data_IF_234377509970
#
_entry.id   IF_234377509970
#
_cell.length_a   1.000
_cell.length_b   1.000
_cell.length_c   1.000
_cell.angle_alpha   90.00
_cell.angle_beta   90.00
_cell.angle_gamma   90.00
#
_symmetry.space_group_name_H-M   'P 1'
#
loop_
_entity.id
_entity.type
_entity.pdbx_description
1 polymer ?
#
# COMPACT_ATOMS: atom_id res chain seq x y z
N UNK A 1 14.66 15.06 5.01
CA UNK A 1 15.81 14.32 4.42
C UNK A 1 15.34 12.90 3.76
N UNK A 2 13.91 13.28 3.60
CA UNK A 2 12.99 11.96 2.48
C UNK A 2 12.59 10.98 3.71
N UNK A 3 13.00 10.75 4.30
CA UNK A 3 12.48 9.77 5.33
C UNK A 3 11.37 9.87 5.41
N UNK A 4 10.28 9.42 4.95
CA UNK A 4 8.84 9.43 5.20
C UNK A 4 8.85 8.19 5.19
N UNK A 5 7.50 8.02 6.80
CA UNK A 5 7.43 6.46 7.17
C UNK A 5 5.65 6.77 7.48
N UNK A 6 5.17 4.99 7.54
CA UNK A 6 3.93 5.44 8.51
C UNK A 6 4.44 4.77 9.85
N UNK A 7 3.58 5.02 10.77
CA UNK A 7 3.33 4.45 12.25
C UNK A 7 2.75 3.19 11.79
N UNK A 8 3.75 2.28 12.80
CA UNK A 8 3.32 0.60 12.31
C UNK A 8 3.30 0.02 13.96
N UNK A 9 3.43 0.92 14.94
CA UNK A 9 2.95 0.32 16.34
C UNK A 9 3.09 1.92 16.49
N UNK A 10 2.10 1.92 18.29
CA UNK A 10 1.67 2.43 19.39
C UNK A 10 2.30 1.59 20.46
N UNK A 11 3.55 2.04 20.70
CA UNK A 11 3.66 0.76 22.90
C UNK A 11 3.19 1.81 23.48
N UNK A 12 3.07 1.42 24.40
CA UNK A 12 2.88 2.17 26.02
C UNK A 12 4.87 2.68 26.60
N UNK A 13 4.35 3.78 26.88
CA UNK A 13 5.95 4.78 27.19
C UNK A 13 7.04 3.59 28.44
N UNK A 14 6.27 2.69 28.93
CA UNK A 14 7.05 1.51 29.57
C UNK A 14 7.49 0.85 28.90
N UNK A 15 7.20 0.79 27.64
CA UNK A 15 7.46 -0.22 26.65
C UNK A 15 8.22 -0.36 26.18
N UNK A 16 8.81 1.12 25.75
CA UNK A 16 9.80 2.36 25.21
C UNK A 16 10.81 2.12 25.62
N UNK A 17 11.95 1.58 24.57
CA UNK A 17 13.65 1.99 24.90
C UNK A 17 13.87 2.97 25.85
N UNK A 18 14.91 3.09 26.90
CA UNK A 18 14.91 4.27 27.57
C UNK A 18 16.62 4.82 28.21
N UNK A 19 16.86 5.49 28.20
CA UNK A 19 17.93 5.57 28.75
C UNK A 19 18.51 5.58 29.69
N UNK A 20 19.74 5.60 29.84
CA UNK A 20 20.01 5.30 31.74
C UNK A 20 19.95 6.06 32.68
N UNK A 21 19.34 7.24 32.52
CA UNK A 21 18.69 8.34 33.46
C UNK A 21 17.00 8.33 33.40
N UNK A 22 17.03 6.84 32.88
CA UNK A 22 15.30 6.96 32.71
C UNK A 22 14.41 7.54 31.81
N UNK A 23 14.95 8.32 30.97
CA UNK A 23 14.08 9.09 30.10
C UNK A 23 14.08 8.61 28.66
N UNK A 24 12.65 7.68 28.36
CA UNK A 24 12.02 6.73 27.70
C UNK A 24 12.16 7.86 25.93
N UNK A 25 12.23 7.05 25.42
CA UNK A 25 12.62 7.63 23.84
C UNK A 25 11.19 7.95 23.26
N UNK A 26 10.52 8.54 22.63
CA UNK A 26 9.70 8.99 22.02
C UNK A 26 9.05 7.97 20.56
N UNK A 27 10.07 8.03 19.51
CA UNK A 27 9.75 7.06 18.33
C UNK A 27 11.38 6.41 17.97
N UNK A 28 10.85 5.17 17.56
CA UNK A 28 11.96 4.17 17.15
C UNK A 28 12.02 4.31 15.63
N UNK A 29 13.00 4.50 14.33
CA UNK A 29 13.16 4.76 13.29
C UNK A 29 14.03 3.68 13.30
N UNK A 30 13.84 3.05 11.89
CA UNK A 30 14.19 2.15 10.92
C UNK A 30 15.90 2.56 10.45
N UNK A 31 16.43 1.84 10.76
CA UNK A 31 18.14 2.34 9.90
C UNK A 31 18.11 1.83 8.84
N UNK A 32 17.38 1.08 8.58
CA UNK A 32 17.26 0.54 6.95
C UNK A 32 16.92 1.37 5.81
N UNK A 33 16.07 2.34 6.19
CA UNK A 33 16.06 3.32 5.13
C UNK A 33 16.46 4.68 5.40
N UNK A 34 17.76 4.57 6.42
CA UNK A 34 18.75 5.59 6.33
C UNK A 34 20.17 4.40 5.20
N UNK A 35 20.25 3.61 5.40
CA UNK A 35 21.42 3.20 4.90
C UNK A 35 21.25 2.82 2.98
N UNK A 36 19.79 2.35 2.86
CA UNK A 36 19.50 2.59 1.49
C UNK A 36 19.21 3.80 0.37
N UNK A 37 19.23 4.88 1.53
CA UNK A 37 19.07 5.96 0.39
C UNK A 37 20.45 7.19 0.95
N UNK A 38 21.30 6.65 1.57
CA UNK A 38 22.56 7.60 1.60
C UNK A 38 22.26 9.48 2.51
N UNK A 39 21.14 8.98 2.71
CA UNK A 39 20.61 10.57 3.51
C UNK A 39 21.32 10.43 4.96
N UNK A 40 22.29 11.02 4.72
CA UNK A 40 23.45 11.25 6.46
C UNK A 40 23.15 12.18 6.98
N UNK A 41 22.30 13.34 5.92
CA UNK A 41 21.76 14.78 7.02
C UNK A 41 21.28 14.38 8.02
N UNK A 42 20.08 13.05 8.11
CA UNK A 42 19.76 13.13 9.27
C UNK A 42 20.05 12.83 10.82
N UNK A 43 21.23 11.92 10.12
CA UNK A 43 22.20 11.38 11.45
C UNK A 43 22.79 12.71 12.08
N UNK A 44 23.23 13.60 11.51
CA UNK A 44 23.94 14.76 11.71
C UNK A 44 23.18 16.10 12.52
N UNK A 45 21.89 15.72 11.69
CA UNK A 45 20.86 16.56 12.62
C UNK A 45 20.10 15.58 13.75
N UNK A 46 19.94 14.79 13.89
CA UNK A 46 19.85 13.74 14.81
C UNK A 46 21.03 13.89 16.18
N UNK A 47 21.99 14.38 16.01
CA UNK A 47 23.36 14.26 16.99
C UNK A 47 23.06 15.89 17.20
N UNK A 48 23.34 17.00 16.22
CA UNK A 48 23.32 18.07 16.99
C UNK A 48 22.19 18.71 17.36
N UNK A 49 20.76 18.02 17.08
CA UNK A 49 19.65 18.55 17.94
C UNK A 49 19.71 18.10 19.35
N UNK A 50 19.82 17.07 20.02
CA UNK A 50 20.86 16.87 21.16
C UNK A 50 21.55 16.92 21.70
N UNK A 51 22.67 17.64 21.08
CA UNK A 51 23.42 18.66 22.09
C UNK A 51 22.83 20.05 21.92
N UNK A 52 21.89 20.58 20.99
CA UNK A 52 20.93 21.69 21.03
C UNK A 52 20.44 21.67 22.40
N UNK A 53 19.10 20.49 22.52
CA UNK A 53 18.38 19.99 23.64
C UNK A 53 19.02 20.40 24.84
N UNK A 54 20.19 19.87 24.94
CA UNK A 54 21.26 19.78 26.83
C UNK A 54 21.41 21.53 26.65
N UNK A 55 22.22 22.14 25.52
CA UNK A 55 22.52 23.76 25.64
C UNK A 55 21.25 24.71 25.94
N UNK A 56 19.93 24.11 25.21
CA UNK A 56 18.97 24.92 25.40
C UNK A 56 18.79 26.14 24.39
N UNK A 57 19.06 25.49 23.07
CA UNK A 57 19.59 26.57 22.32
C UNK A 57 19.02 25.96 20.73
N UNK A 58 18.44 26.40 19.76
CA UNK A 58 17.92 26.51 18.69
C UNK A 58 18.66 26.19 17.55
N UNK A 59 18.74 25.21 16.63
CA UNK A 59 19.32 25.73 15.60
C UNK A 59 19.06 25.48 14.43
N UNK A 60 19.31 26.60 13.39
CA UNK A 60 18.83 26.57 11.86
C UNK A 60 20.06 26.91 11.30
N UNK A 61 20.01 25.83 10.36
CA UNK A 61 21.03 25.25 9.10
C UNK A 61 20.51 25.75 7.61
N UNK A 62 21.22 26.83 6.90
CA UNK A 62 20.76 26.57 5.85
C UNK A 62 21.30 25.78 5.19
N UNK A 63 20.29 25.26 3.62
CA UNK A 63 20.32 24.20 2.64
C UNK A 63 21.68 24.12 2.14
N UNK A 64 22.49 23.73 1.72
CA UNK A 64 23.81 23.62 1.02
C UNK A 64 24.85 24.56 1.40
N UNK A 65 24.83 24.77 2.67
CA UNK A 65 25.64 25.65 4.00
C UNK A 65 25.72 24.81 5.19
N UNK A 66 25.69 23.41 5.36
CA UNK A 66 24.98 22.78 6.40
C UNK A 66 26.10 22.86 7.24
N UNK A 67 26.32 22.59 8.63
CA UNK A 67 27.10 22.97 9.87
C UNK A 67 28.16 21.24 9.50
N UNK A 68 29.57 21.62 9.60
CA UNK A 68 30.76 20.51 9.78
C UNK A 68 30.33 19.07 10.75
N UNK A 69 31.14 18.18 10.75
CA UNK A 69 30.94 16.90 11.28
C UNK A 69 31.84 17.32 12.59
N UNK A 70 32.88 18.44 12.83
CA UNK A 70 33.68 18.77 13.69
C UNK A 70 32.65 20.07 14.44
N UNK A 71 32.58 20.77 14.02
CA UNK A 71 31.43 21.40 14.81
C UNK A 71 30.41 20.88 15.80
N UNK A 72 29.64 19.86 15.32
CA UNK A 72 28.53 18.87 15.58
C UNK A 72 29.44 18.19 16.79
N UNK A 73 30.82 17.23 16.79
CA UNK A 73 31.36 17.02 17.96
C UNK A 73 31.86 17.84 19.08
N UNK A 74 32.00 19.32 18.12
CA UNK A 74 32.61 20.06 20.04
C UNK A 74 31.09 20.44 20.12
N UNK A 75 30.30 20.75 19.84
CA UNK A 75 28.86 20.89 20.50
C UNK A 75 28.27 19.46 21.52
N UNK A 76 28.12 18.37 20.95
CA UNK A 76 28.31 17.11 21.74
C UNK A 76 28.55 17.24 23.00
N UNK A 77 30.53 17.44 23.08
CA UNK A 77 31.19 17.81 23.68
C UNK A 77 31.01 18.78 25.03
N UNK A 78 30.91 19.95 24.83
CA UNK A 78 30.16 21.11 25.31
C UNK A 78 29.07 20.79 26.28
N UNK A 79 27.96 19.65 25.65
CA UNK A 79 27.06 19.37 26.29
C UNK A 79 27.16 18.29 27.21
N UNK A 80 28.79 17.81 27.61
CA UNK A 80 28.46 16.90 28.28
C UNK A 80 28.61 14.90 27.47
N UNK A 81 28.03 15.03 26.09
CA UNK A 81 27.82 13.50 25.37
C UNK A 81 28.72 13.17 24.75
N UNK A 82 28.22 11.75 24.46
CA UNK A 82 29.39 10.79 23.81
C UNK A 82 29.46 11.59 22.03
N UNK A 83 30.80 11.60 21.82
CA UNK A 83 31.42 12.40 20.43
C UNK A 83 30.61 11.48 19.64
N UNK A 84 30.30 10.19 19.70
CA UNK A 84 29.89 9.16 18.37
C UNK A 84 28.34 9.45 18.33
N UNK A 85 27.69 10.67 19.76
CA UNK A 85 26.20 10.51 19.59
C UNK A 85 25.33 8.73 19.55
N UNK A 86 26.01 7.52 20.32
CA UNK A 86 25.79 6.42 20.57
C UNK A 86 25.92 6.39 22.45
N UNK A 87 24.60 5.65 22.71
CA UNK A 87 24.22 5.13 24.05
C UNK A 87 23.98 3.83 24.19
N UNK A 88 24.18 3.11 25.29
CA UNK A 88 23.27 2.01 25.81
C UNK A 88 22.01 2.11 26.10
N UNK A 89 20.98 1.94 25.65
CA UNK A 89 19.81 2.17 25.80
C UNK A 89 19.13 0.68 26.62
N UNK A 90 18.55 0.61 27.77
CA UNK A 90 17.74 -0.08 28.41
C UNK A 90 16.20 -0.36 27.66
N UNK A 91 15.93 -1.88 27.75
CA UNK A 91 14.66 -2.28 26.87
C UNK A 91 13.26 -2.05 27.51
N UNK A 92 12.34 -1.40 27.37
CA UNK A 92 11.50 -1.14 28.46
C UNK A 92 10.80 -2.39 29.02
N UNK A 93 10.85 -3.52 27.61
CA UNK A 93 10.34 -4.78 28.53
C UNK A 93 10.59 -5.58 28.88
N UNK A 94 12.02 -5.71 29.10
CA UNK A 94 12.47 -7.12 29.89
C UNK A 94 13.66 -6.08 30.86
N UNK A 95 13.55 -4.60 30.84
CA UNK A 95 14.72 -4.40 32.07
C UNK A 95 16.18 -4.33 31.51
N UNK A 96 16.57 -4.86 30.63
CA UNK A 96 18.29 -5.59 30.11
C UNK A 96 18.74 -4.46 29.25
N UNK A 97 19.89 -3.83 29.33
CA UNK A 97 20.73 -3.31 28.46
C UNK A 97 20.58 -3.55 27.07
N UNK A 98 20.38 -3.38 26.08
CA UNK A 98 20.97 -3.72 25.16
C UNK A 98 22.14 -4.13 24.74
N UNK A 99 22.37 -5.25 23.94
CA UNK A 99 23.76 -5.44 23.58
C UNK A 99 25.21 -4.06 23.11
N UNK A 100 24.43 -3.49 21.76
CA UNK A 100 24.84 -2.90 21.12
C UNK A 100 24.35 -1.24 22.01
N UNK A 101 25.41 -0.20 21.33
CA UNK A 101 25.34 1.29 21.51
C UNK A 101 24.40 1.59 20.19
N UNK A 102 23.23 2.77 20.35
CA UNK A 102 22.38 2.86 19.63
C UNK A 102 22.25 4.46 19.81
N UNK A 103 22.36 5.15 18.13
CA UNK A 103 21.78 6.46 18.00
C UNK A 103 20.95 6.86 18.53
N UNK A 104 21.43 7.77 19.19
CA UNK A 104 19.89 8.61 20.10
C UNK A 104 20.06 10.40 20.03
N UNK A 105 18.97 10.74 19.90
CA UNK A 105 19.44 12.20 19.62
C UNK A 105 17.96 13.06 19.16
N UNK A 106 17.36 14.21 19.09
CA UNK A 106 16.49 15.00 18.58
C UNK A 106 16.59 15.56 17.25
N UNK A 107 15.24 15.23 16.50
CA UNK A 107 14.94 15.22 15.19
C UNK A 107 13.93 15.86 14.95
N UNK A 108 13.53 16.76 14.05
CA UNK A 108 12.65 17.66 13.28
C UNK A 108 11.97 16.77 12.47
N UNK A 109 10.22 16.50 13.15
CA UNK A 109 9.10 15.37 12.68
C UNK A 109 8.22 16.08 12.55
N UNK A 110 7.42 15.99 11.13
CA UNK A 110 5.88 16.78 10.46
C UNK A 110 5.49 15.36 10.65
N UNK A 111 3.76 15.74 10.20
CA UNK A 111 2.80 14.99 10.58
C UNK A 111 2.40 15.87 9.13
N UNK A 112 2.66 14.63 7.86
CA UNK A 112 2.08 14.84 6.65
C UNK A 112 0.21 14.80 6.23
N UNK A 113 0.06 15.23 5.24
CA UNK A 113 -1.17 15.54 5.22
C UNK A 113 -1.71 14.14 4.51
N UNK A 114 -0.99 13.08 4.16
CA UNK A 114 -1.28 11.82 3.95
C UNK A 114 -1.88 10.46 5.21
N UNK A 115 -2.81 11.11 5.31
CA UNK A 115 -3.48 10.11 6.54
C UNK A 115 -4.63 8.95 5.59
N UNK A 116 -4.35 8.10 6.49
CA UNK A 116 -4.75 6.51 6.05
C UNK A 116 -6.64 6.95 5.77
N UNK A 117 -7.32 7.90 6.84
CA UNK A 117 -8.50 8.05 6.62
C UNK A 117 -8.68 8.24 5.16
N UNK A 118 -8.09 9.56 4.97
CA UNK A 118 -7.91 9.71 3.28
C UNK A 118 -7.80 9.09 2.38
N UNK A 119 -7.53 8.13 2.71
CA UNK A 119 -7.30 7.05 1.69
C UNK A 119 -7.54 5.99 1.53
N UNK A 120 -8.43 5.46 2.74
CA UNK A 120 -9.14 4.57 2.98
C UNK A 120 -10.37 4.23 1.98
N UNK A 121 -10.54 3.22 0.96
CA UNK A 121 -11.69 3.55 0.22
C UNK A 121 -11.64 1.41 0.02
N UNK A 122 -13.81 1.48 0.03
CA UNK A 122 -13.75 0.30 -0.27
C UNK A 122 -15.69 0.50 -1.16
N UNK A 123 -15.45 -0.27 -1.90
CA UNK A 123 -16.62 -0.57 -2.64
C UNK A 123 -17.33 -2.10 -2.50
N UNK A 124 -18.77 -1.65 -2.76
CA UNK A 124 -19.45 -3.48 -3.22
C UNK A 124 -20.65 -2.84 -4.03
N UNK A 125 -21.27 -1.97 -4.33
CA UNK A 125 -22.42 -1.64 -5.12
C UNK A 125 -21.77 -0.09 -5.44
N UNK A 126 -21.68 0.75 -6.65
CA UNK A 126 -21.56 2.25 -6.86
C UNK A 126 -21.52 2.66 -8.56
N UNK A 127 -21.45 3.70 -9.04
CA UNK A 127 -22.21 4.45 -9.91
C UNK A 127 -20.93 3.31 -11.29
N UNK A 128 -21.47 3.36 -12.59
CA UNK A 128 -21.25 2.95 -13.55
C UNK A 128 -21.05 3.62 -14.93
N UNK A 129 -20.09 3.46 -15.51
CA UNK A 129 -20.01 4.65 -16.93
C UNK A 129 -21.04 4.04 -17.52
N UNK A 130 -21.94 5.00 -18.73
CA UNK A 130 -23.00 4.85 -19.35
C UNK A 130 -22.75 4.43 -20.43
N UNK A 131 -21.19 4.20 -21.15
CA UNK A 131 -20.93 3.82 -21.96
C UNK A 131 -20.11 2.29 -22.35
N UNK A 132 -19.50 2.21 -21.47
CA UNK A 132 -18.59 0.96 -20.85
C UNK A 132 -19.32 0.12 -20.60
N UNK A 133 -20.24 0.63 -19.11
CA UNK A 133 -20.77 -0.30 -18.11
C UNK A 133 -19.63 -0.77 -17.05
N UNK A 134 -18.36 -0.26 -17.04
CA UNK A 134 -17.70 -0.25 -16.20
C UNK A 134 -17.77 0.19 -14.92
N UNK A 135 -17.16 -0.15 -13.56
CA UNK A 135 -17.51 0.86 -13.03
C UNK A 135 -16.35 2.09 -12.87
N UNK A 136 -16.73 3.37 -12.43
CA UNK A 136 -16.04 4.57 -12.40
C UNK A 136 -14.88 4.21 -11.31
N UNK A 137 -13.74 5.01 -11.67
CA UNK A 137 -12.51 5.22 -10.93
C UNK A 137 -12.58 6.53 -10.06
N UNK A 138 -11.81 6.59 -9.03
CA UNK A 138 -11.25 7.27 -7.93
C UNK A 138 -12.27 6.88 -6.60
N UNK A 139 -11.44 7.81 -5.54
CA UNK A 139 -12.63 7.49 -4.22
C UNK A 139 -13.68 8.46 -4.32
N UNK A 140 -13.62 9.96 -4.70
CA UNK A 140 -14.34 11.08 -5.14
C UNK A 140 -15.53 10.63 -5.63
N UNK A 141 -15.75 9.54 -6.84
CA UNK A 141 -16.61 8.87 -7.46
C UNK A 141 -17.27 7.52 -6.86
N UNK A 142 -16.94 7.10 -5.67
CA UNK A 142 -17.28 6.11 -4.84
C UNK A 142 -17.01 4.71 -6.06
N UNK A 143 -15.57 5.10 -7.11
CA UNK A 143 -15.20 3.92 -8.00
C UNK A 143 -14.32 2.64 -7.26
N UNK A 144 -14.63 1.56 -8.84
CA UNK A 144 -13.51 0.76 -8.05
C UNK A 144 -12.20 0.35 -8.43
N UNK A 145 -11.21 -0.32 -8.28
CA UNK A 145 -9.50 -0.33 -8.16
C UNK A 145 -10.01 -0.40 -10.04
N UNK A 146 -8.65 -0.34 -10.11
CA UNK A 146 -8.04 -0.95 -11.91
C UNK A 146 -7.41 -1.86 -11.50
N UNK A 147 -8.28 -3.38 -12.28
CA UNK A 147 -7.52 -4.51 -12.59
C UNK A 147 -6.81 -4.12 -13.82
N UNK A 148 -5.03 -3.88 -13.65
CA UNK A 148 -4.70 -3.41 -14.92
C UNK A 148 -4.10 -4.74 -15.84
N UNK A 149 -3.31 -4.32 -16.86
CA UNK A 149 -2.81 -5.57 -17.65
C UNK A 149 -1.37 -6.90 -16.62
N UNK A 150 -0.86 -5.72 -16.12
CA UNK A 150 0.12 -6.55 -15.18
C UNK A 150 -0.51 -7.42 -14.21
N UNK A 151 -1.78 -7.12 -13.49
CA UNK A 151 -2.54 -8.26 -12.44
C UNK A 151 -3.29 -9.23 -13.25
N UNK A 152 -3.24 -9.18 -14.20
CA UNK A 152 -4.14 -9.91 -15.21
C UNK A 152 -2.94 -11.35 -15.64
N UNK A 153 -1.68 -10.87 -16.17
CA UNK A 153 -0.89 -11.56 -16.41
C UNK A 153 -0.50 -12.92 -15.05
N UNK A 154 -0.55 -11.71 -13.78
CA UNK A 154 -0.14 -12.42 -12.31
C UNK A 154 -1.48 -13.69 -12.26
N UNK A 155 -2.91 -13.22 -12.28
CA UNK A 155 -3.71 -14.46 -12.40
C UNK A 155 -3.41 -15.09 -13.79
N UNK A 156 -3.13 -15.34 -14.66
CA UNK A 156 -2.93 -15.97 -15.78
C UNK A 156 -2.02 -16.94 -15.47
N UNK A 157 -0.72 -16.55 -14.91
CA UNK A 157 0.41 -16.98 -14.42
C UNK A 157 -0.17 -18.19 -13.29
N UNK A 158 -0.83 -17.98 -12.24
CA UNK A 158 -1.36 -19.08 -11.23
C UNK A 158 -2.49 -19.86 -12.05
N UNK A 159 -2.78 -19.98 -13.01
CA UNK A 159 -3.79 -20.48 -13.78
C UNK A 159 -5.41 -20.17 -12.77
N UNK A 160 -5.75 -19.30 -12.51
CA UNK A 160 -6.86 -18.98 -11.88
C UNK A 160 -7.70 -18.77 -12.87
N UNK A 161 -8.27 -19.33 -13.68
CA UNK A 161 -9.49 -18.82 -14.98
C UNK A 161 -10.41 -17.92 -14.31
N UNK A 162 -10.99 -19.29 -13.58
CA UNK A 162 -12.58 -18.73 -12.70
C UNK A 162 -12.23 -17.47 -12.36
N UNK A 163 -11.63 -17.32 -11.56
CA UNK A 163 -11.01 -15.62 -10.87
C UNK A 163 -11.12 -14.27 -12.14
N UNK A 164 -10.33 -14.57 -13.00
CA UNK A 164 -9.90 -13.85 -14.18
C UNK A 164 -11.52 -13.80 -14.83
N UNK A 165 -12.29 -14.88 -15.31
CA UNK A 165 -13.48 -14.87 -15.73
C UNK A 165 -14.61 -13.66 -15.09
N UNK A 166 -14.75 -13.68 -13.52
CA UNK A 166 -14.77 -13.02 -12.75
C UNK A 166 -15.10 -11.69 -12.85
N UNK A 167 -13.74 -11.28 -12.91
CA UNK A 167 -12.85 -9.99 -12.60
C UNK A 167 -13.26 -9.33 -14.22
N UNK A 168 -13.54 -9.78 -15.25
CA UNK A 168 -13.64 -9.43 -16.08
C UNK A 168 -15.21 -9.45 -17.07
N UNK A 169 -16.16 -10.38 -15.91
CA UNK A 169 -17.48 -10.22 -16.15
C UNK A 169 -18.22 -9.27 -15.45
N UNK A 170 -18.76 -10.45 -13.97
CA UNK A 170 -19.26 -9.85 -13.11
C UNK A 170 -19.15 -8.78 -12.46
N UNK A 171 -17.61 -8.67 -12.04
CA UNK A 171 -17.02 -7.31 -11.51
C UNK A 171 -16.89 -6.71 -12.10
N UNK A 172 -17.01 -6.34 -13.80
CA UNK A 172 -16.87 -5.35 -14.92
C UNK A 172 -17.89 -5.08 -15.43
N UNK A 173 -18.25 -5.35 -16.76
CA UNK A 173 -19.16 -5.01 -17.64
C UNK A 173 -20.33 -5.99 -18.10
N UNK A 174 -20.47 -7.27 -17.41
CA UNK A 174 -21.85 -7.96 -17.50
C UNK A 174 -23.12 -7.15 -16.76
N UNK A 175 -23.69 -6.48 -17.41
CA UNK A 175 -25.45 -6.02 -16.43
C UNK A 175 -25.85 -6.76 -15.92
N UNK A 176 -26.29 -7.60 -16.46
CA UNK A 176 -27.10 -9.05 -15.84
C UNK A 176 -26.62 -9.95 -15.01
N UNK A 177 -25.30 -10.79 -15.43
CA UNK A 177 -24.17 -11.11 -14.74
C UNK A 177 -24.37 -10.82 -12.90
N UNK A 178 -23.83 -9.22 -12.89
CA UNK A 178 -24.01 -8.13 -11.63
C UNK A 178 -25.15 -8.41 -11.13
N UNK A 179 -26.66 -8.38 -11.44
CA UNK A 179 -28.02 -8.05 -11.17
C UNK A 179 -28.19 -9.67 -10.25
N UNK A 180 -28.07 -10.41 -11.00
CA UNK A 180 -28.62 -11.74 -11.27
C UNK A 180 -27.43 -12.09 -10.02
N UNK A 181 -26.13 -12.03 -9.28
CA UNK A 181 -24.93 -12.14 -8.63
C UNK A 181 -25.66 -11.73 -7.44
N UNK A 182 -25.95 -10.10 -7.10
CA UNK A 182 -26.40 -9.46 -6.12
C UNK A 182 -27.79 -9.94 -5.72
N UNK A 183 -28.59 -10.92 -6.84
CA UNK A 183 -30.20 -11.18 -6.30
C UNK A 183 -30.02 -12.77 -5.47
N UNK A 184 -28.49 -13.34 -5.72
CA UNK A 184 -27.97 -14.57 -5.18
C UNK A 184 -27.86 -14.39 -3.92
N UNK A 185 -27.10 -13.03 -3.65
CA UNK A 185 -26.27 -12.66 -2.48
C UNK A 185 -27.15 -12.47 -1.44
N UNK A 186 -28.38 -12.05 -1.86
CA UNK A 186 -29.78 -11.49 -1.05
C UNK A 186 -30.44 -12.63 -0.65
N UNK A 187 -30.78 -13.37 -1.22
CA UNK A 187 -31.67 -14.64 -1.10
C UNK A 187 -30.78 -15.68 -0.19
N UNK A 188 -29.24 -15.56 -0.22
CA UNK A 188 -28.76 -16.64 0.06
C UNK A 188 -28.60 -18.36 -0.68
N UNK A 189 -28.70 -17.98 -2.34
CA UNK A 189 -28.46 -18.98 -3.15
C UNK A 189 -27.19 -19.06 -3.71
N UNK A 190 -26.74 -20.05 -4.17
CA UNK A 190 -25.29 -19.93 -4.75
C UNK A 190 -25.46 -19.21 -6.04
N UNK A 191 -24.25 -18.61 -6.58
CA UNK A 191 -24.06 -17.60 -7.40
C UNK A 191 -24.04 -18.32 -8.90
N UNK A 192 -24.20 -17.90 -9.73
CA UNK A 192 -24.23 -18.66 -10.97
C UNK A 192 -23.19 -18.14 -11.39
N UNK A 193 -22.48 -19.21 -12.50
CA UNK A 193 -21.76 -18.84 -13.83
C UNK A 193 -21.77 -18.03 -14.22
N UNK A 194 -20.81 -17.00 -14.49
CA UNK A 194 -19.99 -15.86 -15.27
C UNK A 194 -20.47 -16.30 -16.44
N UNK A 195 -21.21 -15.03 -17.21
CA UNK A 195 -21.32 -15.22 -19.00
C UNK A 195 -19.57 -15.67 -19.29
N UNK A 196 -19.68 -15.44 -20.33
CA UNK A 196 -18.91 -15.33 -21.58
C UNK A 196 -18.28 -13.84 -21.66
N UNK A 197 -17.03 -13.45 -21.79
CA UNK A 197 -16.42 -12.08 -22.01
C UNK A 197 -16.98 -11.41 -23.49
N UNK A 198 -17.98 -10.09 -23.28
CA UNK A 198 -17.74 -9.42 -24.60
C UNK A 198 -16.86 -9.64 -25.51
N UNK A 199 -15.63 -9.43 -25.15
CA UNK A 199 -14.18 -9.48 -26.03
C UNK A 199 -13.91 -10.27 -26.42
N UNK A 200 -14.17 -11.60 -25.79
CA UNK A 200 -14.04 -13.37 -26.31
C UNK A 200 -14.67 -13.47 -27.35
N UNK A 201 -15.87 -12.98 -27.25
CA UNK A 201 -17.16 -13.01 -28.51
C UNK A 201 -16.53 -12.28 -29.54
N UNK A 202 -16.13 -11.17 -29.76
CA UNK A 202 -15.13 -9.98 -30.57
C UNK A 202 -14.32 -11.40 -30.90
N UNK A 203 -13.32 -12.18 -30.12
CA UNK A 203 -12.23 -12.13 -31.18
C UNK A 203 -12.78 -14.15 -31.66
N UNK A 204 -13.62 -14.83 -31.33
CA UNK A 204 -14.01 -15.53 -31.94
C UNK A 204 -14.67 -15.02 -33.43
N UNK A 205 -15.65 -13.66 -33.36
CA UNK A 205 -15.96 -13.84 -34.18
C UNK A 205 -15.09 -13.22 -35.66
N UNK A 206 -13.41 -12.39 -35.20
CA UNK A 206 -12.36 -12.57 -36.04
C UNK A 206 -11.79 -13.52 -36.64
N UNK A 207 -11.75 -14.32 -35.96
CA UNK A 207 -11.24 -15.58 -36.14
C UNK A 207 -12.10 -16.44 -37.24
N UNK A 208 -13.65 -16.44 -36.94
CA UNK A 208 -14.46 -16.72 -37.70
C UNK A 208 -14.28 -16.09 -39.41
N UNK A 209 -13.91 -14.71 -38.80
CA UNK A 209 -13.71 -13.83 -40.28
C UNK A 209 -12.69 -14.11 -41.34
N UNK A 210 -11.59 -15.00 -40.10
CA UNK A 210 -10.54 -15.53 -41.44
C UNK A 210 -10.62 -17.27 -41.78
N UNK A 211 -11.97 -17.65 -41.76
CA UNK A 211 -12.03 -18.98 -42.27
C UNK A 211 -12.02 -19.87 -40.99
N UNK A 212 -11.60 -19.18 -39.46
CA UNK A 212 -11.23 -20.20 -39.18
C UNK A 212 -12.58 -20.72 -37.44
N UNK A 213 -13.23 -22.08 -37.95
CA UNK A 213 -14.01 -22.42 -37.05
C UNK A 213 -14.06 -22.47 -35.58
N UNK A 214 -14.66 -22.33 -34.73
CA UNK A 214 -14.15 -22.07 -33.25
C UNK A 214 -15.46 -22.55 -32.64
N UNK A 215 -15.51 -23.78 -31.93
CA UNK A 215 -17.24 -23.80 -31.68
C UNK A 215 -16.46 -24.08 -29.44
N UNK A 216 -17.06 -23.66 -28.78
CA UNK A 216 -17.15 -23.71 -27.40
C UNK A 216 -17.97 -24.83 -27.10
N UNK A 217 -17.15 -25.73 -26.29
CA UNK A 217 -18.07 -27.27 -25.85
C UNK A 217 -18.10 -26.51 -24.27
N UNK A 218 -19.56 -27.28 -24.14
CA UNK A 218 -19.43 -26.79 -22.45
C UNK A 218 -20.12 -25.32 -22.12
N UNK A 219 -19.87 -24.70 -22.92
CA UNK A 219 -20.45 -23.29 -22.03
C UNK A 219 -22.04 -23.40 -22.53
N UNK A 220 -22.56 -23.13 -21.59
CA UNK A 220 -24.39 -23.22 -21.35
C UNK A 220 -24.38 -21.66 -21.92
N UNK A 221 -24.80 -21.54 -23.55
CA UNK A 221 -25.09 -20.43 -23.68
C UNK A 221 -26.78 -19.94 -23.45
N UNK A 222 -26.78 -18.66 -22.45
CA UNK A 222 -27.92 -18.81 -21.89
C UNK A 222 -29.07 -17.89 -23.44
N UNK A 223 -28.69 -18.12 -24.31
CA UNK A 223 -29.38 -16.91 -25.37
C UNK A 223 -30.87 -18.08 -25.36
N UNK A 224 -32.09 -17.53 -25.40
CA UNK A 224 -33.41 -17.95 -25.87
C UNK A 224 -33.52 -18.09 -26.73
N UNK A 225 -32.68 -17.46 -27.92
CA UNK A 225 -33.30 -17.92 -29.32
C UNK A 225 -32.47 -18.34 -30.26
N UNK A 226 -31.49 -18.94 -29.24
CA UNK A 226 -30.92 -20.16 -29.88
C UNK A 226 -31.06 -21.53 -29.89
N UNK A 227 -32.10 -21.63 -29.01
CA UNK A 227 -32.92 -23.06 -29.02
C UNK A 227 -33.71 -23.63 -29.76
N UNK A 228 -34.59 -22.35 -31.29
CA UNK A 228 -35.12 -22.43 -31.84
C UNK A 228 -34.45 -23.25 -32.93
N UNK A 229 -33.01 -22.99 -33.42
CA UNK A 229 -32.59 -23.65 -34.66
C UNK A 229 -31.84 -24.97 -34.82
N UNK A 230 -31.99 -25.84 -33.19
CA UNK A 230 -31.63 -26.74 -33.18
C UNK A 230 -32.74 -27.77 -33.42
N UNK A 231 -34.15 -27.97 -33.72
CA UNK A 231 -35.36 -29.03 -33.90
C UNK A 231 -35.31 -29.27 -35.32
N UNK A 232 -35.03 -28.55 -36.41
CA UNK A 232 -35.23 -28.38 -37.63
C UNK A 232 -34.02 -28.96 -37.97
N UNK A 233 -33.44 -30.27 -38.58
CA UNK A 233 -32.89 -30.69 -39.08
C UNK A 233 -32.92 -32.35 -38.86
#
# INVERSE_FOLDING_TARGET
>A
HGNKGVISNIAAVEDMPHLPDGTAVDIVLNPLGVASRMNIGQILETHLGWAARELGYTVASASLDGVSEDDIKGELKKAGLPENGKIRLVNGKTGEQFDNESTVGVMYIMKLNHLVEDKLHMRSIGPYSLITQQPLGGKAQFGGQRFGEMEVWALEGYGAAHTLQEMLTIKSDDVLGRSKAYESIIKGEPIKSPNIPASFHVLVNELKGLCLNVELKGAKTEDPDEERDIETV
#
